data_IF_216363821897
#
_entry.id   IF_216363821897
#
_cell.length_a   1.000
_cell.length_b   1.000
_cell.length_c   1.000
_cell.angle_alpha   90.00
_cell.angle_beta   90.00
_cell.angle_gamma   90.00
#
_symmetry.space_group_name_H-M   'P 1'
#
loop_
_entity.id
_entity.type
_entity.pdbx_description
1 polymer ?
#
# COMPACT_ATOMS: atom_id res chain seq x y z
N UNK A 1 -9.79 -20.70 -8.97
CA UNK A 1 -8.86 -20.77 -7.76
C UNK A 1 -7.96 -20.61 -7.52
N UNK A 2 -7.32 -20.12 -6.31
CA UNK A 2 -6.43 -19.67 -5.53
C UNK A 2 -5.15 -20.46 -5.12
N UNK A 3 -4.31 -20.70 -5.05
CA UNK A 3 -3.19 -21.54 -4.78
C UNK A 3 -2.06 -21.01 -4.34
N UNK A 4 -1.43 -22.11 -2.89
CA UNK A 4 -0.34 -21.43 -2.75
C UNK A 4 0.86 -22.18 -2.94
N UNK A 5 2.33 -22.15 -3.20
CA UNK A 5 3.58 -22.90 -3.09
C UNK A 5 4.44 -23.16 -2.27
N UNK A 6 4.99 -24.04 -1.81
CA UNK A 6 6.27 -23.93 -0.88
C UNK A 6 7.38 -23.46 -2.16
N UNK A 7 7.96 -22.47 -0.98
CA UNK A 7 9.28 -21.88 -1.90
C UNK A 7 10.94 -22.40 -1.15
N UNK A 8 10.92 -23.34 -0.21
CA UNK A 8 11.59 -23.91 0.01
C UNK A 8 12.36 -22.75 1.59
N UNK A 9 13.20 -21.77 0.95
CA UNK A 9 13.72 -21.00 1.29
C UNK A 9 13.92 -19.25 0.48
N UNK A 10 13.83 -18.41 1.12
CA UNK A 10 13.68 -16.96 1.02
C UNK A 10 14.40 -16.28 2.10
N UNK A 11 15.66 -15.40 1.28
CA UNK A 11 16.50 -14.94 2.25
C UNK A 11 15.97 -13.17 1.40
N UNK A 12 16.08 -12.00 2.17
CA UNK A 12 16.01 -10.74 2.01
C UNK A 12 16.23 -9.80 3.43
N UNK A 13 16.78 -8.50 2.86
CA UNK A 13 16.92 -7.55 3.60
C UNK A 13 16.55 -7.05 4.73
N UNK A 14 16.28 -7.13 5.73
CA UNK A 14 15.89 -6.24 6.80
C UNK A 14 15.78 -5.15 7.02
N UNK A 15 14.03 -4.94 7.54
CA UNK A 15 13.83 -3.62 7.03
C UNK A 15 13.43 -3.14 8.80
N UNK A 16 14.18 -1.74 8.59
CA UNK A 16 14.00 -0.71 10.06
C UNK A 16 12.36 -0.24 10.72
N UNK A 17 12.13 -0.78 12.27
CA UNK A 17 11.24 -0.47 12.34
C UNK A 17 10.34 0.69 11.65
N UNK A 18 10.67 1.86 11.41
CA UNK A 18 9.88 2.90 10.77
C UNK A 18 9.67 2.55 9.55
N UNK A 19 10.48 1.96 8.85
CA UNK A 19 10.13 1.70 7.36
C UNK A 19 9.01 0.77 7.26
N UNK A 20 8.98 -0.49 8.30
CA UNK A 20 7.81 -1.29 8.82
C UNK A 20 6.44 -0.54 9.01
N UNK A 21 6.64 0.05 9.80
CA UNK A 21 5.62 1.54 9.97
C UNK A 21 5.05 1.62 9.02
N UNK A 22 6.05 2.64 8.48
CA UNK A 22 5.20 3.39 6.49
C UNK A 22 4.75 2.08 5.99
N UNK A 23 5.19 0.69 5.83
CA UNK A 23 4.41 -0.11 4.93
C UNK A 23 2.99 -0.62 5.41
N UNK A 24 3.39 -1.26 6.57
CA UNK A 24 2.08 -1.11 7.51
C UNK A 24 0.95 -0.37 7.51
N UNK A 25 1.26 0.93 7.33
CA UNK A 25 -0.16 2.03 7.56
C UNK A 25 -0.57 1.87 6.03
N UNK A 26 0.31 1.81 4.79
CA UNK A 26 0.39 1.45 3.42
C UNK A 26 -0.90 0.19 3.12
N UNK A 27 -0.46 -1.08 4.00
CA UNK A 27 -0.90 -1.94 3.45
C UNK A 27 -2.16 -1.60 4.07
N UNK A 28 -2.70 -1.11 5.55
CA UNK A 28 -4.17 -1.29 6.30
C UNK A 28 -4.60 -0.12 5.60
N UNK A 29 -4.03 1.11 5.07
CA UNK A 29 -4.95 2.05 3.90
C UNK A 29 -5.55 1.53 2.45
N UNK A 30 -4.81 0.41 2.07
CA UNK A 30 -5.10 -0.36 1.16
C UNK A 30 -6.59 -0.87 0.84
N UNK A 31 -6.12 -1.99 2.31
CA UNK A 31 -7.22 -2.91 2.66
C UNK A 31 -8.38 -2.81 2.75
N UNK A 32 -8.33 -1.42 3.60
CA UNK A 32 -9.99 -0.35 4.00
C UNK A 32 -10.22 0.31 2.86
N UNK A 33 -9.38 0.72 1.78
CA UNK A 33 -10.04 1.36 0.64
C UNK A 33 -10.42 -0.33 0.05
N UNK A 34 -10.12 -0.93 -0.21
CA UNK A 34 -10.85 -2.45 -0.87
C UNK A 34 -12.04 -2.58 -0.46
N UNK A 35 -12.07 -2.58 1.05
CA UNK A 35 -13.29 -3.07 1.83
C UNK A 35 -14.65 -2.00 1.66
N UNK A 36 -14.44 -0.66 1.65
CA UNK A 36 -15.09 0.38 1.17
C UNK A 36 -15.77 0.38 -0.31
N UNK A 37 -14.71 0.31 -1.04
CA UNK A 37 -15.08 -0.69 -2.82
C UNK A 37 -16.01 -1.48 -2.46
N UNK A 38 -15.43 -2.22 -1.75
CA UNK A 38 -17.18 -3.82 -2.08
C UNK A 38 -17.93 -3.43 -1.19
N UNK A 39 -18.14 -2.29 -0.56
CA UNK A 39 -19.40 -2.44 0.11
C UNK A 39 -19.30 -2.91 1.42
N UNK A 40 -18.24 -3.47 2.33
CA UNK A 40 -18.04 -4.23 3.13
C UNK A 40 -18.26 -3.33 4.51
N UNK A 41 -17.98 -2.19 4.40
CA UNK A 41 -17.90 -1.28 5.46
C UNK A 41 -17.95 0.09 4.71
N UNK A 42 -18.31 1.35 5.76
CA UNK A 42 -18.81 2.35 5.34
C UNK A 42 -18.11 3.16 6.29
N UNK A 43 -17.06 4.21 6.12
CA UNK A 43 -16.38 4.98 6.84
C UNK A 43 -17.31 6.44 7.37
N UNK A 44 -17.63 6.90 8.51
CA UNK A 44 -17.97 7.91 8.67
C UNK A 44 -16.49 9.20 8.38
N UNK A 45 -15.42 9.13 8.50
CA UNK A 45 -14.78 10.08 8.05
C UNK A 45 -13.70 9.59 7.00
N UNK A 46 -12.91 10.54 6.01
CA UNK A 46 -11.94 10.00 5.32
C UNK A 46 -10.98 9.03 5.92
N UNK A 47 -9.80 8.82 5.38
CA UNK A 47 -8.85 8.19 5.57
C UNK A 47 -7.84 8.95 5.36
N UNK A 48 -7.34 9.16 6.35
CA UNK A 48 -5.71 10.57 6.16
C UNK A 48 -4.92 9.68 5.29
N UNK A 49 -3.96 10.23 4.69
CA UNK A 49 -2.90 10.79 4.20
C UNK A 49 -1.16 10.29 4.92
N UNK A 50 -1.40 10.72 5.89
CA UNK A 50 -0.18 11.31 6.81
C UNK A 50 -0.34 9.93 7.88
N UNK A 51 1.28 9.52 7.99
CA UNK A 51 1.60 8.58 9.44
C UNK A 51 2.38 9.78 10.20
N UNK A 52 2.20 9.92 11.27
CA UNK A 52 3.06 10.50 12.49
C UNK A 52 3.68 9.01 12.88
N UNK A 53 5.35 9.39 12.80
CA UNK A 53 6.48 8.62 13.77
C UNK A 53 6.99 9.29 14.28
N UNK A 54 7.61 8.78 15.51
CA UNK A 54 8.49 9.53 16.36
C UNK A 54 9.89 9.13 16.37
N UNK A 55 10.73 10.34 16.39
CA UNK A 55 12.34 9.96 16.32
C UNK A 55 12.62 10.41 18.47
N UNK A 56 13.50 10.16 18.65
CA UNK A 56 14.50 10.52 19.36
C UNK A 56 15.69 11.40 18.95
N UNK A 57 15.68 12.47 19.27
CA UNK A 57 16.57 13.61 19.29
C UNK A 57 17.12 14.28 20.35
N UNK A 58 18.65 14.61 20.84
CA UNK A 58 18.81 14.91 21.78
C UNK A 58 18.49 14.40 23.10
N UNK A 59 17.46 13.49 23.41
CA UNK A 59 17.09 12.62 24.44
C UNK A 59 15.58 13.42 24.46
N UNK A 60 15.16 13.87 23.22
CA UNK A 60 13.71 14.47 23.38
C UNK A 60 12.99 13.66 21.86
N UNK A 61 11.86 12.82 22.22
CA UNK A 61 10.84 12.69 21.05
C UNK A 61 10.43 13.83 20.41
N UNK A 62 10.40 13.75 18.95
CA UNK A 62 10.39 14.80 17.91
C UNK A 62 9.21 14.04 16.98
N UNK A 63 8.28 14.45 16.63
CA UNK A 63 7.23 14.15 15.57
C UNK A 63 7.76 14.15 13.65
N UNK A 64 7.94 13.48 13.99
CA UNK A 64 8.24 13.03 12.05
C UNK A 64 6.98 12.38 11.27
N UNK A 65 6.24 13.45 10.70
CA UNK A 65 5.06 13.26 9.87
C UNK A 65 5.20 13.26 8.05
N UNK A 66 4.77 11.97 8.08
CA UNK A 66 5.36 11.52 6.07
C UNK A 66 3.69 11.80 5.20
N UNK A 67 3.88 11.81 4.89
CA UNK A 67 2.73 11.82 3.49
C UNK A 67 2.76 10.46 3.01
N UNK A 68 2.05 9.97 2.88
CA UNK A 68 1.75 8.39 2.32
C UNK A 68 0.35 8.37 0.83
N UNK A 69 0.54 8.80 -0.18
CA UNK A 69 -0.30 8.80 -1.49
C UNK A 69 -0.40 7.45 -1.59
N UNK A 70 -1.42 6.80 -2.07
CA UNK A 70 -1.64 5.40 -2.47
C UNK A 70 -2.46 6.00 -4.23
N UNK A 71 -1.66 5.80 -5.26
CA UNK A 71 -2.12 6.14 -6.67
C UNK A 71 -2.26 4.20 -7.11
N UNK A 72 -3.87 3.78 -7.03
CA UNK A 72 -4.27 2.56 -7.42
C UNK A 72 -4.23 3.24 -9.42
N UNK A 73 -3.76 2.20 -10.04
CA UNK A 73 -3.17 2.23 -11.55
C UNK A 73 -4.65 1.37 -11.87
N UNK A 74 -5.00 1.73 -13.00
CA UNK A 74 -6.16 1.19 -13.72
C UNK A 74 -5.72 0.17 -14.16
N UNK A 75 -6.70 -1.26 -14.29
CA UNK A 75 -6.61 -2.53 -15.27
C UNK A 75 -6.22 -2.14 -16.32
N UNK A 76 -4.95 -2.83 -16.48
CA UNK A 76 -3.49 -2.67 -17.70
C UNK A 76 -4.17 -2.77 -19.15
N UNK A 77 -5.54 -3.50 -19.24
CA UNK A 77 -6.51 -3.74 -20.63
C UNK A 77 -7.44 -2.12 -20.76
N UNK A 78 -7.27 -1.49 -19.57
CA UNK A 78 -7.81 -0.09 -19.92
C UNK A 78 -6.87 1.18 -20.31
N UNK A 79 -5.67 0.55 -20.46
CA UNK A 79 -4.52 1.76 -21.18
C UNK A 79 -4.18 1.40 -22.41
N UNK A 80 -5.05 2.51 -23.81
CA UNK A 80 -4.98 2.10 -24.82
C UNK A 80 -3.47 1.61 -25.19
N UNK A 81 -2.28 2.17 -24.94
CA UNK A 81 -0.79 1.93 -25.47
C UNK A 81 -0.37 0.32 -25.19
N UNK A 82 -1.19 0.21 -24.01
CA UNK A 82 -0.85 -1.76 -24.02
C UNK A 82 -1.68 -2.44 -24.54
N UNK A 83 -2.96 -1.78 -24.93
CA UNK A 83 -3.31 -2.87 -26.02
C UNK A 83 -3.34 -2.79 -27.27
N UNK A 84 -2.48 -2.03 -27.60
CA UNK A 84 -1.98 -1.85 -28.93
C UNK A 84 -0.67 -2.69 -29.15
N UNK A 85 0.04 -2.71 -27.95
CA UNK A 85 1.53 -3.59 -27.79
C UNK A 85 1.13 -4.73 -28.09
N UNK A 86 0.09 -4.93 -27.12
CA UNK A 86 -0.06 -6.74 -27.58
C UNK A 86 -1.44 -6.87 -28.20
N UNK A 87 -1.34 -6.39 -29.56
CA UNK A 87 -2.57 -6.30 -30.69
C UNK A 87 -4.06 -7.17 -30.01
N UNK A 88 -4.81 -6.46 -28.73
CA UNK A 88 -5.87 -6.88 -27.91
C UNK A 88 -7.01 -6.17 -28.42
N UNK A 89 -7.56 -6.71 -29.69
CA UNK A 89 -9.01 -6.05 -29.63
C UNK A 89 -10.02 -6.50 -29.10
N UNK A 90 -10.99 -5.53 -28.68
CA UNK A 90 -12.10 -5.60 -28.21
C UNK A 90 -12.97 -6.93 -28.64
#
# INVERSE_FOLDING_TARGET
VIAQVDLDRRIHRNQDTKALGRMSFAILKTFINRQKRSGLIDLKNDLYDEIIQYNLVESRYQPHAMKIVGFERPPMIEIPEYREKFNIKN
#
